data_IF_220267013185
#
_entry.id   IF_220267013185
#
_cell.length_a   1.000
_cell.length_b   1.000
_cell.length_c   1.000
_cell.angle_alpha   90.00
_cell.angle_beta   90.00
_cell.angle_gamma   90.00
#
_symmetry.space_group_name_H-M   'P 1'
#
loop_
_entity.id
_entity.type
_entity.pdbx_description
1 polymer ?
#
# COMPACT_ATOMS: atom_id res chain seq x y z
N UNK A 1 0.69 -24.24 -9.80
CA UNK A 1 0.01 -23.03 -9.95
C UNK A 1 -1.17 -23.31 -10.84
N UNK A 2 -2.40 -22.93 -10.22
CA UNK A 2 -3.71 -22.84 -10.01
C UNK A 2 -4.07 -21.54 -10.10
N UNK A 3 -4.96 -20.98 -11.31
CA UNK A 3 -5.64 -20.03 -11.53
C UNK A 3 -7.05 -19.26 -10.83
N UNK A 4 -7.49 -18.50 -10.39
CA UNK A 4 -8.47 -18.40 -9.51
C UNK A 4 -9.02 -17.08 -10.33
N UNK A 5 -10.02 -16.75 -10.78
CA UNK A 5 -10.79 -15.68 -10.95
C UNK A 5 -11.26 -14.56 -9.90
N UNK A 6 -10.95 -13.33 -9.73
CA UNK A 6 -11.18 -12.67 -9.10
C UNK A 6 -12.10 -11.75 -9.11
N UNK A 7 -12.76 -10.62 -8.30
CA UNK A 7 -13.85 -9.97 -8.50
C UNK A 7 -12.93 -8.84 -9.65
N UNK A 8 -13.54 -8.12 -10.82
CA UNK A 8 -13.24 -6.72 -11.43
C UNK A 8 -12.24 -7.74 -12.83
N UNK A 9 -12.38 -9.17 -12.85
CA UNK A 9 -11.59 -9.58 -14.18
C UNK A 9 -10.10 -9.76 -13.63
N UNK A 10 -9.46 -9.44 -12.04
CA UNK A 10 -8.10 -9.90 -11.38
C UNK A 10 -8.18 -11.47 -11.85
N UNK A 11 -7.25 -11.90 -11.97
CA UNK A 11 -6.39 -13.45 -11.96
C UNK A 11 -5.38 -13.20 -10.74
N UNK A 12 -5.64 -14.53 -10.26
CA UNK A 12 -4.62 -14.90 -8.66
C UNK A 12 -3.74 -16.10 -9.34
N UNK A 13 -2.84 -16.36 -9.23
CA UNK A 13 -1.99 -17.05 -9.54
C UNK A 13 -1.95 -17.32 -7.38
N UNK A 14 -2.34 -18.85 -7.04
CA UNK A 14 -2.01 -19.41 -5.95
C UNK A 14 -0.83 -20.01 -5.62
N UNK A 15 0.46 -19.72 -4.58
CA UNK A 15 0.86 -19.76 -3.89
C UNK A 15 1.44 -21.06 -3.32
N UNK A 16 2.18 -21.66 -2.98
CA UNK A 16 2.63 -22.18 -1.35
C UNK A 16 3.02 -21.50 -0.71
N UNK A 17 3.10 -21.93 0.18
CA UNK A 17 4.26 -21.37 1.43
C UNK A 17 5.58 -20.95 0.89
N UNK A 18 6.42 -21.95 0.33
CA UNK A 18 7.83 -21.89 0.13
C UNK A 18 7.30 -21.05 -0.98
N UNK A 19 7.11 -21.26 -2.02
CA UNK A 19 7.13 -20.19 -3.34
C UNK A 19 6.78 -18.52 -3.08
N UNK A 20 6.11 -18.07 -2.09
CA UNK A 20 5.50 -17.04 -1.70
C UNK A 20 6.55 -16.56 -0.62
N UNK A 21 7.68 -16.95 0.13
CA UNK A 21 8.51 -17.03 0.59
C UNK A 21 9.76 -16.34 -0.48
N UNK A 22 9.95 -17.26 -1.60
CA UNK A 22 10.80 -17.47 -2.46
C UNK A 22 10.61 -15.98 -3.25
N UNK A 23 9.27 -15.77 -3.57
CA UNK A 23 9.09 -14.40 -4.80
C UNK A 23 9.39 -13.77 -3.95
N UNK A 24 9.06 -13.26 -2.46
CA UNK A 24 9.04 -12.18 -2.03
C UNK A 24 10.76 -11.55 -2.04
N UNK A 25 11.37 -12.98 -1.05
CA UNK A 25 12.74 -12.64 -0.89
C UNK A 25 13.89 -12.37 -2.21
N UNK A 26 12.97 -12.80 -3.83
CA UNK A 26 13.65 -12.54 -4.65
C UNK A 26 13.39 -10.96 -5.04
N UNK A 27 12.11 -10.20 -5.19
CA UNK A 27 11.78 -9.07 -5.35
C UNK A 27 11.93 -8.22 -4.82
N UNK A 28 11.46 -8.08 -3.74
CA UNK A 28 11.83 -7.51 -2.82
C UNK A 28 12.68 -6.48 -2.62
N UNK A 29 14.05 -7.21 -2.25
CA UNK A 29 15.48 -6.02 -1.98
C UNK A 29 15.81 -6.03 -3.55
N UNK A 30 15.38 -5.74 -4.27
CA UNK A 30 14.58 -5.19 -5.86
C UNK A 30 14.16 -3.68 -5.93
N UNK A 31 13.42 -4.07 -5.16
CA UNK A 31 11.90 -2.74 -4.77
C UNK A 31 13.02 -1.66 -3.65
N UNK A 32 13.42 -2.66 -2.55
CA UNK A 32 14.49 -1.48 -1.81
C UNK A 32 15.67 -0.75 -2.48
N UNK A 33 16.59 -1.55 -3.75
CA UNK A 33 17.53 -0.93 -3.98
C UNK A 33 16.81 0.04 -5.10
N UNK A 34 16.08 0.32 -5.69
CA UNK A 34 15.28 1.15 -6.28
C UNK A 34 14.72 2.23 -4.83
N UNK A 35 14.23 1.88 -3.72
CA UNK A 35 13.91 3.28 -2.99
C UNK A 35 14.95 3.74 -2.55
N UNK A 36 15.93 3.15 -2.52
CA UNK A 36 17.35 4.12 -2.33
C UNK A 36 17.99 5.24 -3.39
N UNK A 37 17.31 4.33 -4.58
CA UNK A 37 17.51 5.32 -5.67
C UNK A 37 16.64 6.14 -5.75
N UNK A 38 15.66 6.17 -5.37
CA UNK A 38 14.50 7.61 -5.50
C UNK A 38 14.88 8.69 -4.66
N UNK A 39 15.40 7.80 -3.51
CA UNK A 39 15.76 9.21 -2.37
C UNK A 39 17.34 9.66 -3.18
N UNK A 40 18.26 8.85 -3.31
CA UNK A 40 19.42 9.33 -4.02
C UNK A 40 18.85 10.67 -5.44
N UNK A 41 17.70 10.17 -6.49
CA UNK A 41 17.80 10.58 -7.53
C UNK A 41 17.14 12.50 -6.96
N UNK A 42 16.69 12.27 -5.88
CA UNK A 42 15.94 13.61 -5.28
C UNK A 42 17.24 14.79 -5.04
N UNK A 43 18.19 13.78 -4.22
CA UNK A 43 19.33 14.65 -3.41
C UNK A 43 20.68 15.34 -4.39
N UNK A 44 20.83 14.37 -5.20
CA UNK A 44 21.89 14.23 -5.64
C UNK A 44 22.52 15.99 -6.60
N UNK A 45 23.72 16.20 -5.92
CA UNK A 45 24.52 16.96 -6.68
C UNK A 45 25.57 17.00 -7.59
N UNK A 46 26.20 15.83 -8.26
CA UNK A 46 26.92 15.10 -8.46
C UNK A 46 26.96 15.63 -9.97
N UNK A 47 28.51 15.73 -10.67
CA UNK A 47 28.37 16.25 -12.24
C UNK A 47 28.08 15.40 -13.43
N UNK A 48 27.78 16.26 -14.04
CA UNK A 48 26.72 15.93 -15.62
C UNK A 48 27.12 14.52 -16.20
N UNK A 49 28.41 14.24 -15.86
CA UNK A 49 29.12 12.78 -16.75
C UNK A 49 28.66 12.18 -15.74
N UNK A 50 28.68 12.03 -14.40
CA UNK A 50 28.33 10.87 -13.52
C UNK A 50 26.40 10.53 -13.84
N UNK A 51 25.73 11.61 -13.86
CA UNK A 51 24.22 11.54 -13.92
C UNK A 51 23.84 11.33 -15.28
N UNK A 52 24.97 10.98 -16.66
CA UNK A 52 24.56 10.92 -18.17
C UNK A 52 24.71 9.07 -17.72
N UNK A 53 25.71 8.79 -16.86
CA UNK A 53 26.25 7.34 -16.71
C UNK A 53 25.14 6.63 -15.84
N UNK A 54 24.66 7.55 -14.53
CA UNK A 54 23.65 6.25 -13.94
C UNK A 54 22.38 6.23 -14.70
N UNK A 55 21.88 7.59 -15.68
CA UNK A 55 21.09 7.42 -16.59
C UNK A 55 21.00 6.29 -17.26
N UNK A 56 22.29 6.19 -18.28
CA UNK A 56 22.19 5.11 -19.30
C UNK A 56 22.48 3.53 -18.36
N UNK A 57 23.29 3.22 -16.77
CA UNK A 57 22.62 1.99 -16.09
C UNK A 57 21.12 1.90 -15.84
N UNK A 58 20.34 3.24 -15.19
CA UNK A 58 19.06 2.40 -15.04
C UNK A 58 18.23 1.85 -16.57
N UNK A 59 18.32 2.75 -17.45
CA UNK A 59 17.75 2.13 -18.79
C UNK A 59 18.50 0.97 -19.03
N UNK A 60 19.78 0.40 -19.14
CA UNK A 60 19.71 -0.92 -19.04
C UNK A 60 19.48 -1.70 -18.09
N UNK A 61 19.35 -1.34 -16.72
CA UNK A 61 18.71 -2.13 -15.94
C UNK A 61 17.33 -2.78 -16.65
N UNK A 62 16.70 -1.56 -16.70
CA UNK A 62 14.99 -1.36 -17.05
C UNK A 62 15.17 -2.49 -18.29
N UNK A 63 15.91 -2.17 -19.21
CA UNK A 63 15.50 -3.26 -20.38
C UNK A 63 15.55 -4.60 -20.04
N UNK A 64 16.34 -4.92 -19.28
CA UNK A 64 16.91 -6.32 -18.90
C UNK A 64 15.04 -6.68 -18.03
N UNK A 65 15.24 -5.90 -17.21
CA UNK A 65 13.85 -6.54 -15.98
C UNK A 65 12.98 -6.56 -17.29
N UNK A 66 12.40 -5.93 -18.42
CA UNK A 66 11.40 -5.94 -19.28
C UNK A 66 11.18 -7.22 -20.49
N UNK A 67 12.47 -7.71 -20.18
CA UNK A 67 12.28 -9.44 -20.98
C UNK A 67 11.40 -10.16 -20.50
N UNK A 68 10.82 -10.50 -19.35
CA UNK A 68 9.97 -10.89 -19.15
C UNK A 68 8.70 -10.46 -17.80
N UNK A 69 7.69 -10.16 -18.26
CA UNK A 69 7.19 -9.38 -17.14
C UNK A 69 6.15 -10.38 -17.06
N UNK A 70 5.17 -9.72 -15.97
CA UNK A 70 3.56 -10.75 -15.55
C UNK A 70 2.58 -9.59 -16.51
N UNK A 71 1.49 -10.62 -16.85
CA UNK A 71 0.38 -9.53 -17.66
C UNK A 71 -0.77 -8.59 -16.38
N UNK A 72 -0.67 -7.90 -17.19
CA UNK A 72 -1.67 -6.92 -15.96
C UNK A 72 -2.90 -7.31 -15.19
N UNK A 73 -2.81 -6.87 -14.33
CA UNK A 73 -4.33 -7.66 -13.86
C UNK A 73 -4.11 -9.20 -12.76
N UNK A 74 -3.10 -9.77 -12.74
CA UNK A 74 -2.43 -10.74 -12.54
C UNK A 74 -1.54 -10.68 -11.07
N UNK A 75 -1.80 -11.52 -10.24
CA UNK A 75 -1.54 -10.93 -8.81
C UNK A 75 -1.76 -12.27 -8.11
N UNK A 76 -0.73 -12.36 -6.85
CA UNK A 76 -0.97 -13.50 -5.86
C UNK A 76 -2.09 -13.62 -4.96
N UNK A 77 -2.04 -15.07 -4.56
CA UNK A 77 -2.73 -15.69 -3.40
C UNK A 77 -1.75 -16.81 -2.50
N UNK A 78 -1.54 -16.34 -1.07
CA UNK A 78 -1.19 -17.30 -0.14
C UNK A 78 -2.31 -17.66 1.11
N UNK A 79 -2.76 -18.79 0.99
CA UNK A 79 -3.36 -19.02 2.08
C UNK A 79 -5.05 -18.52 2.55
N UNK A 80 -5.21 -18.16 1.08
CA UNK A 80 -6.66 -18.16 0.63
C UNK A 80 -6.96 -16.26 0.80
N UNK A 81 -5.50 -15.49 1.21
CA UNK A 81 -5.70 -13.71 1.28
C UNK A 81 -4.71 -13.62 0.01
N UNK A 82 -4.93 -12.30 -0.71
CA UNK A 82 -4.30 -11.54 -1.37
C UNK A 82 -2.70 -11.26 -1.16
N UNK A 83 -2.24 -11.73 -2.11
CA UNK A 83 -0.26 -11.29 -1.98
C UNK A 83 -0.38 -9.90 -1.95
N UNK A 84 -0.12 -8.81 -1.55
CA UNK A 84 -0.20 -7.47 -2.69
C UNK A 84 1.28 -7.14 -2.99
N UNK A 85 2.14 -7.43 -3.34
CA UNK A 85 3.37 -7.52 -3.93
C UNK A 85 3.66 -6.40 -4.38
N UNK A 86 2.76 -5.79 -5.35
CA UNK A 86 3.08 -4.57 -6.65
C UNK A 86 1.62 -3.34 -5.76
N UNK A 87 1.23 -3.91 -4.91
CA UNK A 87 0.08 -2.66 -4.16
C UNK A 87 0.79 -1.44 -4.34
N UNK A 88 0.27 -0.12 -4.16
CA UNK A 88 0.52 1.69 -4.29
C UNK A 88 0.86 1.76 -2.39
N UNK A 89 0.40 0.98 -1.60
CA UNK A 89 0.92 1.21 -0.22
C UNK A 89 1.45 0.52 0.90
N UNK A 90 1.03 -1.16 0.53
CA UNK A 90 1.97 -2.33 1.22
C UNK A 90 2.41 -2.97 0.64
N UNK A 91 2.95 -3.00 -0.83
CA UNK A 91 3.48 -3.98 -1.68
C UNK A 91 4.94 -3.93 -1.45
N UNK A 92 5.43 -4.95 -0.96
CA UNK A 92 7.06 -5.12 -1.04
C UNK A 92 7.47 -4.89 -1.83
N UNK A 93 7.44 -5.42 -3.11
CA UNK A 93 7.85 -5.48 -4.51
C UNK A 93 7.52 -3.75 -5.44
N UNK A 94 6.61 -3.00 -4.58
CA UNK A 94 6.48 -1.75 -5.50
C UNK A 94 7.15 -0.56 -4.73
N UNK A 95 8.42 -0.42 -5.36
CA UNK A 95 9.36 0.94 -5.00
C UNK A 95 8.67 2.26 -4.27
N UNK A 96 7.40 2.36 -5.01
CA UNK A 96 6.48 3.70 -4.02
C UNK A 96 5.19 3.53 -3.13
N UNK A 97 5.54 2.35 -2.87
CA UNK A 97 4.82 2.06 -1.66
C UNK A 97 5.40 2.56 -0.29
N UNK A 98 4.96 3.41 0.63
CA UNK A 98 5.27 3.99 2.18
C UNK A 98 5.62 2.51 2.57
N UNK A 99 6.55 2.41 3.47
CA UNK A 99 7.19 1.30 4.15
C UNK A 99 6.01 1.15 5.11
N UNK A 100 4.94 0.89 5.23
CA UNK A 100 3.75 0.09 5.98
C UNK A 100 3.47 -1.05 5.90
N UNK A 101 3.82 -1.74 7.68
CA UNK A 101 3.49 -3.41 7.71
C UNK A 101 2.43 -2.98 8.89
N UNK A 102 0.90 -3.46 8.57
CA UNK A 102 -0.21 -3.37 9.37
C UNK A 102 -0.32 -4.37 10.38
N UNK A 103 -0.78 -4.06 11.36
CA UNK A 103 -0.92 -4.90 12.50
C UNK A 103 -2.26 -4.64 12.74
N UNK A 104 -3.07 -5.77 13.02
CA UNK A 104 -4.10 -5.90 13.56
C UNK A 104 -4.57 -6.68 15.09
N UNK A 105 -5.33 -5.99 15.72
CA UNK A 105 -5.49 -6.04 17.07
C UNK A 105 -7.16 -7.42 17.39
N UNK A 106 -7.44 -7.31 16.50
CA UNK A 106 -8.81 -7.51 16.14
C UNK A 106 -10.19 -6.83 16.29
N UNK A 107 -11.18 -7.47 16.23
CA UNK A 107 -12.32 -6.57 16.35
C UNK A 107 -12.58 -5.46 15.21
N UNK A 108 -11.75 -4.87 14.03
CA UNK A 108 -12.23 -4.42 13.11
C UNK A 108 -11.21 -3.10 13.22
N UNK A 109 -9.79 -3.04 13.86
CA UNK A 109 -8.82 -2.09 14.37
C UNK A 109 -7.75 -2.37 13.82
N UNK A 110 -6.52 -1.86 13.52
CA UNK A 110 -5.38 -1.97 12.82
C UNK A 110 -4.72 -0.67 13.17
N UNK A 111 -3.59 -0.54 13.02
CA UNK A 111 -2.24 -0.07 13.42
C UNK A 111 -0.85 0.14 12.83
N UNK A 112 -0.10 0.76 12.47
CA UNK A 112 1.21 0.97 11.50
C UNK A 112 2.21 1.83 12.32
N UNK A 113 3.35 1.54 12.83
CA UNK A 113 4.30 2.05 13.20
C UNK A 113 5.46 2.23 11.38
N UNK A 114 5.70 3.44 10.71
CA UNK A 114 5.93 3.23 9.79
C UNK A 114 7.56 4.55 9.53
N UNK A 115 8.15 5.08 8.87
CA UNK A 115 9.06 6.01 8.69
C UNK A 115 9.04 7.08 7.03
N UNK A 116 8.57 8.07 6.94
CA UNK A 116 8.25 8.24 5.33
C UNK A 116 9.86 9.45 5.83
N UNK A 117 10.67 9.03 4.29
CA UNK A 117 11.70 9.56 3.95
C UNK A 117 11.55 10.64 2.79
N UNK A 118 12.72 11.24 2.09
CA UNK A 118 12.37 12.20 1.17
C UNK A 118 11.45 12.09 0.14
N UNK A 119 11.54 10.65 -0.33
CA UNK A 119 11.16 10.23 -1.44
C UNK A 119 9.41 10.59 -1.32
N UNK A 120 8.33 10.80 -0.14
CA UNK A 120 7.22 11.74 0.54
C UNK A 120 6.90 12.56 0.16
N UNK A 121 8.15 13.77 0.54
CA UNK A 121 8.05 14.62 0.69
C UNK A 121 6.98 15.73 -0.09
N UNK A 122 6.04 16.49 0.67
CA UNK A 122 5.43 17.78 -0.32
C UNK A 122 6.21 19.13 -0.15
N UNK A 123 5.88 19.91 0.85
CA UNK A 123 6.09 20.91 1.41
C UNK A 123 8.41 21.21 1.94
N UNK A 124 8.31 21.80 1.61
CA UNK A 124 10.10 21.60 2.72
C UNK A 124 9.64 20.96 4.27
N UNK A 125 10.44 19.98 4.30
CA UNK A 125 10.65 18.82 5.16
C UNK A 125 9.11 18.03 5.82
N UNK A 126 7.82 18.12 5.18
CA UNK A 126 6.91 17.70 5.14
C UNK A 126 6.47 16.69 3.81
N UNK A 127 5.59 15.61 4.76
CA UNK A 127 5.26 14.84 4.06
C UNK A 127 4.07 15.13 2.93
N UNK A 128 3.91 14.90 1.50
CA UNK A 128 2.88 15.36 0.77
C UNK A 128 1.49 14.67 1.05
N UNK A 129 0.66 16.23 1.57
CA UNK A 129 -0.40 15.79 1.95
C UNK A 129 -1.48 14.88 1.21
N UNK A 130 -0.87 14.27 -0.32
CA UNK A 130 -1.71 13.36 -0.68
C UNK A 130 -0.78 12.18 -0.74
N UNK A 131 0.19 11.98 -0.48
CA UNK A 131 1.10 10.69 0.50
C UNK A 131 -0.20 10.16 1.95
N UNK A 132 -0.26 10.99 2.61
CA UNK A 132 -0.71 11.09 4.02
C UNK A 132 -2.30 10.14 3.66
N UNK A 133 -2.95 11.00 2.90
CA UNK A 133 -4.15 10.62 2.39
C UNK A 133 -4.22 8.94 1.64
N UNK A 134 -3.07 8.92 1.18
CA UNK A 134 -2.79 7.37 0.34
C UNK A 134 -2.77 6.37 1.72
N UNK A 135 -1.77 6.90 2.58
CA UNK A 135 -1.78 6.02 3.51
C UNK A 135 -3.52 5.66 4.64
N UNK A 136 -4.15 6.64 4.85
CA UNK A 136 -5.11 6.84 5.49
C UNK A 136 -5.95 6.23 4.57
N UNK A 137 -6.43 6.01 3.13
CA UNK A 137 -7.04 5.17 2.48
C UNK A 137 -6.64 3.77 2.69
N UNK A 138 -5.85 3.33 2.93
CA UNK A 138 -5.40 1.95 2.68
C UNK A 138 -5.39 1.56 4.82
N UNK A 139 -5.38 2.35 5.27
CA UNK A 139 -5.50 1.88 7.04
C UNK A 139 -6.78 1.80 7.41
N UNK A 140 -7.82 2.53 6.72
CA UNK A 140 -9.33 2.91 6.74
C UNK A 140 -9.74 1.63 5.68
N UNK A 141 -9.32 1.07 5.05
CA UNK A 141 -9.34 -0.14 3.85
C UNK A 141 -9.58 -1.58 4.94
N UNK A 142 -8.23 -1.58 5.50
CA UNK A 142 -7.88 -2.56 6.18
C UNK A 142 -8.71 -2.99 7.70
N UNK A 143 -8.73 -1.84 7.95
CA UNK A 143 -9.78 -1.68 9.45
C UNK A 143 -11.13 -2.13 8.76
N UNK A 144 -11.71 -1.26 7.40
CA UNK A 144 -13.40 -1.66 7.02
C UNK A 144 -13.42 -3.38 6.82
N UNK A 145 -12.49 -4.17 6.48
CA UNK A 145 -12.46 -5.18 5.45
C UNK A 145 -12.00 -6.23 6.63
N UNK A 146 -11.62 -6.05 7.83
CA UNK A 146 -11.18 -6.79 8.89
C UNK A 146 -9.94 -7.55 8.51
N UNK A 147 -8.73 -6.85 7.78
CA UNK A 147 -7.50 -7.44 7.87
C UNK A 147 -8.11 -7.80 6.44
N UNK A 148 -8.60 -7.02 5.08
CA UNK A 148 -8.76 -7.54 3.84
C UNK A 148 -9.34 -9.18 3.18
N UNK A 149 -9.97 -9.40 4.36
CA UNK A 149 -10.61 -10.49 4.39
C UNK A 149 -12.03 -10.37 3.68
N UNK A 150 -12.96 -9.36 3.79
CA UNK A 150 -14.00 -9.03 3.36
C UNK A 150 -13.64 -7.88 1.80
N UNK A 151 -14.40 -8.30 1.15
CA UNK A 151 -14.87 -7.16 0.05
C UNK A 151 -15.65 -6.00 0.39
N UNK A 152 -14.65 -4.56 0.78
CA UNK A 152 -14.70 -3.15 0.98
C UNK A 152 -14.48 -2.68 0.28
N UNK A 153 -15.19 -2.21 -0.38
CA UNK A 153 -14.68 -1.10 -1.59
C UNK A 153 -14.74 0.08 -0.83
N UNK A 154 -13.83 1.38 -0.56
CA UNK A 154 -13.93 2.96 -0.98
C UNK A 154 -14.98 3.88 -1.59
N UNK A 155 -15.85 4.17 -0.82
CA UNK A 155 -17.13 5.14 -1.16
C UNK A 155 -16.74 6.53 -1.31
N UNK A 156 -16.14 6.77 -0.27
CA UNK A 156 -15.75 8.18 -0.04
C UNK A 156 -14.62 8.10 1.18
N UNK A 157 -13.85 9.22 1.14
CA UNK A 157 -12.79 9.38 1.89
C UNK A 157 -13.24 10.92 2.06
N UNK A 158 -12.30 11.17 3.86
CA UNK A 158 -12.86 12.78 4.14
C UNK A 158 -11.31 12.98 4.98
N UNK A 159 -10.14 13.45 4.55
CA UNK A 159 -9.52 14.11 5.14
C UNK A 159 -8.94 15.26 5.78
N UNK A 160 -8.60 15.02 6.76
CA UNK A 160 -8.35 16.66 8.31
C UNK A 160 -7.10 17.14 8.05
N UNK A 161 -6.45 17.80 7.42
CA UNK A 161 -5.22 18.03 7.77
C UNK A 161 -4.94 19.32 8.87
N UNK A 162 -4.63 18.68 9.97
CA UNK A 162 -4.65 19.55 11.38
C UNK A 162 -3.17 20.01 11.65
N UNK A 163 -2.02 19.35 11.41
CA UNK A 163 -0.95 20.13 11.21
C UNK A 163 -0.09 19.76 9.99
N UNK A 164 1.27 20.04 9.80
CA UNK A 164 2.26 19.88 9.03
C UNK A 164 2.67 18.22 9.49
N UNK A 165 2.39 17.37 8.59
CA UNK A 165 2.94 15.76 8.64
C UNK A 165 4.37 16.24 8.75
N UNK A 166 5.43 15.78 10.22
CA UNK A 166 6.86 15.59 9.63
C UNK A 166 7.21 14.90 8.49
N UNK A 167 8.53 14.59 8.10
CA UNK A 167 9.48 13.77 7.37
C UNK A 167 9.77 13.28 8.96
N UNK A 168 9.98 11.53 8.74
CA UNK A 168 10.72 10.23 9.85
C UNK A 168 9.80 9.86 9.96
N UNK A 169 9.72 9.20 11.20
CA UNK A 169 8.69 8.64 12.06
C UNK A 169 7.56 8.60 12.67
N UNK A 170 6.71 7.85 12.06
CA UNK A 170 4.74 8.74 12.00
C UNK A 170 4.44 6.97 12.73
N UNK A 171 3.26 7.34 13.26
CA UNK A 171 2.27 6.26 13.77
C UNK A 171 0.70 6.37 12.92
N UNK A 172 -0.01 4.99 12.03
CA UNK A 172 -1.23 5.47 11.97
C UNK A 172 -2.33 4.68 12.23
N UNK A 173 -3.28 4.87 13.20
CA UNK A 173 -4.76 3.99 13.56
C UNK A 173 -5.33 4.24 12.63
N UNK A 174 -6.51 3.28 12.79
CA UNK A 174 -7.72 2.99 11.92
C UNK A 174 -8.92 1.98 12.74
N UNK A 175 -9.83 1.84 13.14
CA UNK A 175 -10.66 1.46 13.30
C UNK A 175 -11.95 1.53 12.85
N UNK A 176 -12.88 0.50 12.78
CA UNK A 176 -14.42 0.82 12.48
C UNK A 176 -15.40 1.47 13.53
N UNK A 177 -16.17 2.61 13.03
CA UNK A 177 -16.80 3.62 13.92
C UNK A 177 -18.31 2.70 13.93
N UNK A 178 -18.94 2.19 12.50
CA UNK A 178 -20.24 1.78 12.77
C UNK A 178 -21.05 1.32 11.60
N UNK A 179 -21.40 0.50 11.24
CA UNK A 179 -22.10 -0.27 10.19
C UNK A 179 -23.15 -0.20 10.48
N UNK A 180 -23.50 0.33 8.90
CA UNK A 180 -25.36 0.60 7.95
C UNK A 180 -25.48 -0.20 6.97
N UNK A 181 -26.06 -1.36 7.22
CA UNK A 181 -26.32 -2.33 6.34
C UNK A 181 -24.86 -2.60 5.13
N UNK A 182 -25.29 -2.04 4.01
CA UNK A 182 -23.74 -2.66 3.22
C UNK A 182 -22.89 -1.73 3.13
N UNK A 183 -22.75 -0.68 4.35
CA UNK A 183 -21.96 0.64 4.81
C UNK A 183 -21.32 -0.01 6.12
N UNK A 184 -19.76 0.00 5.64
CA UNK A 184 -19.08 0.04 6.93
C UNK A 184 -18.17 1.79 6.85
N UNK A 185 -18.26 2.18 8.37
CA UNK A 185 -17.64 3.67 8.66
C UNK A 185 -16.47 3.35 9.52
N UNK A 186 -15.46 3.56 8.69
CA UNK A 186 -14.01 3.54 9.52
C UNK A 186 -13.36 4.81 9.91
N UNK A 187 -12.97 5.01 11.00
CA UNK A 187 -12.01 6.40 11.17
C UNK A 187 -10.68 5.98 11.18
N UNK A 188 -9.80 7.12 11.36
CA UNK A 188 -8.45 6.67 11.41
C UNK A 188 -7.52 7.95 11.69
N UNK A 189 -6.13 8.23 11.84
CA UNK A 189 -5.34 9.24 12.18
C UNK A 189 -3.86 9.11 11.70
N UNK A 190 -3.13 10.10 11.44
CA UNK A 190 -1.69 9.64 11.09
C UNK A 190 -1.21 10.43 12.29
N UNK A 191 -0.11 9.83 13.14
CA UNK A 191 0.84 10.83 13.99
C UNK A 191 1.88 10.76 14.07
N UNK A 192 2.75 11.98 14.88
CA UNK A 192 4.11 12.29 15.21
C UNK A 192 4.27 11.90 16.47
N UNK A 193 5.39 12.17 17.16
CA UNK A 193 5.40 12.05 18.78
C UNK A 193 5.10 13.13 19.63
N UNK A 194 4.58 14.31 18.47
CA UNK A 194 3.50 15.55 19.46
C UNK A 194 2.12 15.25 19.08
N UNK A 195 1.60 14.05 18.78
CA UNK A 195 0.17 13.59 18.45
C UNK A 195 -0.40 13.64 17.45
N UNK A 196 -1.79 13.95 16.82
CA UNK A 196 -2.27 13.70 15.16
C UNK A 196 -1.73 14.74 14.89
N UNK A 197 -1.16 14.47 13.03
CA UNK A 197 -1.20 15.62 12.12
C UNK A 197 -1.86 15.33 11.21
N UNK A 198 -3.17 14.56 10.85
CA UNK A 198 -4.18 14.09 9.97
C UNK A 198 -4.94 13.17 10.34
N UNK A 199 -6.01 13.71 9.98
CA UNK A 199 -7.61 12.53 10.31
C UNK A 199 -8.50 11.72 9.33
N UNK A 200 -8.87 11.23 9.39
CA UNK A 200 -9.54 10.77 8.35
C UNK A 200 -11.08 9.99 8.92
N UNK A 201 -12.31 10.50 7.98
CA UNK A 201 -12.92 9.31 8.20
C UNK A 201 -13.63 8.48 6.68
N UNK A 202 -14.02 7.57 6.54
CA UNK A 202 -14.45 7.04 5.66
C UNK A 202 -15.43 5.66 5.30
N UNK A 203 -16.03 5.78 4.60
CA UNK A 203 -17.41 5.12 3.87
C UNK A 203 -16.99 4.00 3.11
N UNK A 204 -17.00 2.53 2.99
CA UNK A 204 -16.66 1.37 2.51
C UNK A 204 -17.53 0.85 2.13
N UNK A 205 -17.96 0.24 0.85
CA UNK A 205 -19.28 -0.22 0.55
C UNK A 205 -18.92 -1.78 0.22
N UNK A 206 -20.02 -2.41 0.62
CA UNK A 206 -20.00 -3.75 0.40
C UNK A 206 -20.47 -3.75 -1.10
N UNK A 207 -19.58 -4.42 -2.32
CA UNK A 207 -20.25 -4.31 -3.81
C UNK A 207 -21.36 -5.48 -3.99
N UNK A 208 -22.20 -5.61 -5.03
CA UNK A 208 -23.11 -5.73 -5.15
C UNK A 208 -22.83 -7.73 -5.74
N UNK A 209 -21.95 -8.12 -6.19
CA UNK A 209 -21.01 -9.55 -6.10
C UNK A 209 -20.88 -10.11 -4.90
N UNK A 210 -20.70 -9.22 -3.69
CA UNK A 210 -20.23 -9.91 -2.67
C UNK A 210 -21.43 -10.42 -1.93
N UNK A 211 -22.98 -9.82 -1.85
CA UNK A 211 -23.68 -9.82 -1.17
C UNK A 211 -24.53 -10.54 -1.86
N UNK A 212 -24.74 -10.70 -2.81
CA UNK A 212 -25.69 -11.90 -3.76
C UNK A 212 -25.20 -13.24 -3.78
N UNK A 213 -23.69 -13.05 -3.61
CA UNK A 213 -23.10 -14.83 -3.58
C UNK A 213 -22.89 -15.59 -1.88
N UNK A 214 -23.72 -14.64 -1.01
CA UNK A 214 -23.90 -15.11 0.24
C UNK A 214 -25.40 -15.68 0.18
N UNK A 215 -26.27 -15.75 -0.90
CA UNK A 215 -27.90 -16.17 -0.46
C UNK A 215 -27.74 -17.57 -1.57
N UNK A 216 -26.91 -18.64 -1.81
CA UNK A 216 -26.85 -19.13 -2.23
C UNK A 216 -26.62 -21.01 -1.43
N UNK A 217 -27.54 -21.11 -0.33
CA UNK A 217 -27.97 -21.96 0.42
C UNK A 217 -29.47 -21.87 0.79
#
# INVERSE_FOLDING_TARGET
MTQDAGALGALFEVLSAPEADRVTALYAPLADAVRDLLDATVRTEVDADTVAQAQAAIEAVTRSLRQRTRPVGVSYRFDGRPLPLGNAVVGACNPIAPPLVVHHDGGGRCWADFVLGQAYEGPPKLVHGGVSALVLDHMLGEAASEGLSKARFTGTITVKYLRGTPLGPLRSEAWIDRREGVKVFARGFISDAEGITVESEGVFIEPAWARDGGNGQ
#
